data_IF_461431335237
#
_entry.id   IF_461431335237
#
_cell.length_a   1.000
_cell.length_b   1.000
_cell.length_c   1.000
_cell.angle_alpha   90.00
_cell.angle_beta   90.00
_cell.angle_gamma   90.00
#
_symmetry.space_group_name_H-M   'P 1'
#
loop_
_entity.id
_entity.type
_entity.pdbx_description
1 polymer ?
#
# COMPACT_ATOMS: atom_id res chain seq x y z
N UNK A 1 -16.91 -17.23 8.05
CA UNK A 1 -15.91 -16.79 7.46
C UNK A 1 -15.60 -18.21 6.56
N UNK A 2 -15.72 -18.74 5.84
CA UNK A 2 -16.22 -19.77 5.06
C UNK A 2 -15.94 -19.50 3.75
N UNK A 3 -16.18 -18.67 3.05
CA UNK A 3 -15.88 -17.90 1.64
C UNK A 3 -14.38 -17.27 0.97
N UNK A 4 -13.69 -17.52 1.76
CA UNK A 4 -11.93 -16.63 1.47
C UNK A 4 -11.54 -18.13 0.83
N UNK A 5 -11.68 -19.30 0.95
CA UNK A 5 -11.21 -20.10 0.11
C UNK A 5 -11.79 -21.38 -1.02
N UNK A 6 -12.32 -20.74 -1.59
CA UNK A 6 -12.73 -21.58 -3.02
C UNK A 6 -11.63 -21.17 -4.04
N UNK A 7 -10.89 -22.52 -4.54
CA UNK A 7 -9.50 -22.71 -4.76
C UNK A 7 -9.44 -21.46 -6.15
N UNK A 8 -8.25 -20.96 -5.68
CA UNK A 8 -8.51 -19.32 -6.25
C UNK A 8 -8.26 -17.94 -5.98
N UNK A 9 -8.63 -18.01 -4.23
CA UNK A 9 -8.60 -16.87 -3.71
C UNK A 9 -7.31 -15.63 -3.60
N UNK A 10 -6.06 -16.77 -3.98
CA UNK A 10 -4.70 -15.99 -3.63
C UNK A 10 -4.43 -15.35 -4.97
N UNK A 11 -4.49 -16.61 -6.26
CA UNK A 11 -4.54 -16.34 -7.33
C UNK A 11 -5.17 -15.18 -7.65
N UNK A 12 -6.61 -14.75 -7.14
CA UNK A 12 -7.10 -13.42 -7.51
C UNK A 12 -6.93 -12.24 -6.45
N UNK A 13 -5.83 -12.76 -5.65
CA UNK A 13 -5.23 -11.46 -4.70
C UNK A 13 -4.35 -10.97 -5.47
N UNK A 14 -3.39 -11.99 -6.14
CA UNK A 14 -2.28 -11.56 -6.86
C UNK A 14 -2.55 -10.91 -8.27
N UNK A 15 -3.79 -11.43 -8.95
CA UNK A 15 -3.86 -10.62 -10.48
C UNK A 15 -4.33 -9.42 -10.06
N UNK A 16 -5.11 -9.28 -9.11
CA UNK A 16 -5.97 -7.87 -8.68
C UNK A 16 -5.14 -6.29 -8.39
N UNK A 17 -3.66 -7.40 -8.23
CA UNK A 17 -2.33 -6.45 -7.26
C UNK A 17 -1.73 -6.50 -8.50
N UNK A 18 -0.97 -7.66 -9.02
CA UNK A 18 -0.18 -7.58 -10.24
C UNK A 18 -0.85 -6.13 -11.37
N UNK A 19 -1.98 -6.56 -12.08
CA UNK A 19 -2.57 -6.31 -12.83
C UNK A 19 -2.57 -4.32 -12.68
N UNK A 20 -2.27 -3.82 -11.69
CA UNK A 20 -1.99 -2.36 -11.25
C UNK A 20 -0.62 -1.88 -11.46
N UNK A 21 -0.14 -2.77 -10.90
CA UNK A 21 1.40 -2.27 -10.39
C UNK A 21 2.48 -2.87 -11.73
N UNK A 22 2.58 -4.30 -12.03
CA UNK A 22 3.44 -4.73 -13.31
C UNK A 22 3.34 -3.72 -14.48
N UNK A 23 1.96 -3.57 -15.04
CA UNK A 23 1.98 -3.37 -16.13
C UNK A 23 2.71 -1.72 -16.59
N UNK A 24 2.57 -0.84 -15.48
CA UNK A 24 3.35 0.49 -15.68
C UNK A 24 4.93 0.14 -15.18
N UNK A 25 5.37 -0.36 -13.82
CA UNK A 25 6.47 -0.93 -13.56
C UNK A 25 7.69 -1.63 -14.73
N UNK A 26 6.76 -2.17 -15.80
CA UNK A 26 7.46 -3.05 -16.76
C UNK A 26 7.52 -1.81 -17.87
N UNK A 27 6.75 -1.21 -18.25
CA UNK A 27 6.82 0.04 -19.39
C UNK A 27 8.06 1.05 -18.59
N UNK A 28 7.90 1.42 -17.17
CA UNK A 28 8.81 2.21 -17.04
C UNK A 28 10.22 1.54 -16.94
N UNK A 29 10.25 0.53 -17.17
CA UNK A 29 11.80 -0.98 -16.69
C UNK A 29 12.36 -1.43 -18.10
N UNK A 30 11.48 -0.91 -19.41
CA UNK A 30 11.61 -0.95 -20.40
C UNK A 30 12.10 0.30 -20.77
N UNK A 31 11.41 1.43 -20.40
CA UNK A 31 12.14 2.73 -21.01
C UNK A 31 13.38 2.75 -20.20
N UNK A 32 13.61 2.33 -19.28
CA UNK A 32 14.89 2.46 -18.28
C UNK A 32 16.11 1.38 -19.49
N UNK A 33 15.50 0.40 -19.80
CA UNK A 33 16.29 -0.52 -20.61
C UNK A 33 16.81 0.25 -21.75
N UNK A 34 15.72 1.08 -22.47
CA UNK A 34 16.11 1.90 -23.69
C UNK A 34 16.46 2.93 -23.94
N UNK A 35 16.50 3.83 -22.54
CA UNK A 35 17.14 5.15 -22.43
C UNK A 35 17.77 5.80 -21.43
N UNK A 36 19.04 5.28 -21.50
CA UNK A 36 19.95 5.51 -19.83
C UNK A 36 19.61 6.34 -18.93
N UNK A 37 19.20 7.61 -19.43
CA UNK A 37 18.80 8.71 -18.11
C UNK A 37 17.40 7.98 -17.58
N UNK A 38 16.86 7.47 -17.76
CA UNK A 38 15.80 7.25 -16.87
C UNK A 38 16.41 6.67 -16.37
N UNK A 39 17.18 5.56 -15.95
CA UNK A 39 17.86 4.86 -14.85
C UNK A 39 18.72 5.57 -14.17
N UNK A 40 19.31 6.26 -14.83
CA UNK A 40 20.83 6.41 -14.34
C UNK A 40 21.80 6.36 -14.81
N UNK A 41 21.75 4.97 -15.34
CA UNK A 41 22.85 4.21 -15.30
C UNK A 41 22.57 3.64 -17.16
N UNK A 42 23.17 2.90 -17.77
CA UNK A 42 23.22 2.01 -18.58
C UNK A 42 22.86 0.65 -18.16
N UNK A 43 21.41 0.25 -18.05
CA UNK A 43 21.27 -1.19 -18.04
C UNK A 43 21.44 -2.36 -18.99
N UNK A 44 22.10 -3.44 -18.63
CA UNK A 44 22.37 -4.60 -19.36
C UNK A 44 21.11 -5.27 -19.52
N UNK A 45 21.10 -6.36 -20.41
CA UNK A 45 19.80 -7.09 -20.59
C UNK A 45 19.72 -7.79 -19.24
N UNK A 46 20.60 -8.59 -18.89
CA UNK A 46 20.75 -9.30 -17.50
C UNK A 46 20.25 -8.84 -16.61
N UNK A 47 20.62 -7.23 -16.54
CA UNK A 47 20.06 -6.06 -15.20
C UNK A 47 18.92 -6.34 -15.64
N UNK A 48 18.07 -5.58 -16.53
CA UNK A 48 16.84 -5.89 -17.20
C UNK A 48 16.20 -7.03 -16.20
N UNK A 49 16.51 -8.29 -16.67
CA UNK A 49 16.43 -9.64 -16.13
C UNK A 49 15.81 -9.73 -14.51
N UNK A 50 16.98 -9.57 -13.93
CA UNK A 50 17.03 -9.42 -12.60
C UNK A 50 15.83 -8.29 -12.16
N UNK A 51 15.75 -7.10 -12.71
CA UNK A 51 15.00 -6.36 -12.11
C UNK A 51 13.49 -6.65 -12.12
N UNK A 52 13.02 -7.34 -13.61
CA UNK A 52 11.48 -7.87 -14.07
C UNK A 52 11.33 -8.88 -13.09
N UNK A 53 12.28 -10.08 -12.44
CA UNK A 53 12.09 -10.43 -11.82
C UNK A 53 12.23 -10.27 -10.31
N UNK A 54 12.39 -8.97 -9.58
CA UNK A 54 12.43 -8.78 -8.21
C UNK A 54 13.64 -8.90 -7.60
N UNK A 55 14.82 -9.54 -8.17
CA UNK A 55 15.97 -9.75 -8.00
C UNK A 55 17.13 -9.04 -7.83
N UNK A 56 17.26 -8.16 -7.79
CA UNK A 56 18.76 -6.82 -8.08
C UNK A 56 18.71 -6.61 -6.66
N UNK A 57 17.91 -7.41 -5.53
CA UNK A 57 18.96 -6.95 -4.61
C UNK A 57 19.52 -7.90 -3.63
N UNK A 58 19.91 -9.32 -4.71
CA UNK A 58 20.11 -10.24 -4.44
C UNK A 58 21.68 -10.46 -4.78
N UNK A 59 22.08 -8.76 -5.69
CA UNK A 59 23.57 -8.67 -5.90
C UNK A 59 23.09 -7.07 -6.03
N UNK A 60 24.31 -5.99 -5.09
CA UNK A 60 23.82 -4.75 -4.77
C UNK A 60 25.17 -4.12 -5.85
N UNK A 61 25.30 -3.13 -6.92
CA UNK A 61 24.00 -2.38 -6.47
C UNK A 61 22.86 -2.10 -7.30
N UNK A 62 21.19 -2.09 -6.89
CA UNK A 62 20.68 -1.96 -7.29
C UNK A 62 20.20 -0.66 -8.41
N UNK A 63 20.63 -1.36 -9.84
CA UNK A 63 20.98 -0.31 -11.06
C UNK A 63 19.52 0.38 -11.22
N UNK A 64 18.62 0.37 -11.09
CA UNK A 64 17.29 1.15 -10.86
C UNK A 64 16.39 1.51 -9.61
N UNK A 65 16.86 2.56 -8.81
CA UNK A 65 16.53 2.65 -7.77
C UNK A 65 14.86 2.73 -7.14
N UNK A 66 14.33 3.56 -8.72
CA UNK A 66 12.79 3.95 -8.36
C UNK A 66 12.03 2.16 -8.04
N UNK A 67 12.82 0.93 -8.53
CA UNK A 67 12.22 -0.40 -7.66
C UNK A 67 12.17 -0.71 -6.68
N UNK A 68 12.89 -0.21 -5.78
CA UNK A 68 13.08 -0.47 -4.57
C UNK A 68 11.64 -0.84 -3.87
N UNK A 69 10.75 0.01 -3.76
CA UNK A 69 9.44 0.17 -3.05
C UNK A 69 8.62 -1.07 -3.58
N UNK A 70 8.37 -1.25 -4.97
CA UNK A 70 8.31 -2.23 -5.43
C UNK A 70 8.19 -3.89 -4.98
N UNK A 71 9.48 -3.77 -5.35
CA UNK A 71 10.60 -4.65 -4.90
C UNK A 71 9.81 -5.60 -3.18
N UNK A 72 10.05 -4.48 -2.68
CA UNK A 72 9.68 -4.42 -0.99
C UNK A 72 7.94 -4.71 -1.01
N UNK A 73 7.19 -4.21 -1.70
CA UNK A 73 5.71 -5.22 -1.66
C UNK A 73 6.09 -6.68 -1.94
N UNK A 74 6.47 -6.73 -3.38
CA UNK A 74 6.27 -7.63 -4.18
C UNK A 74 6.83 -9.19 -2.93
N UNK A 75 7.67 -8.94 -2.76
CA UNK A 75 8.82 -10.12 -1.66
C UNK A 75 7.40 -10.35 -0.02
N UNK A 76 6.73 -8.90 0.49
CA UNK A 76 5.89 -9.22 1.13
C UNK A 76 4.75 -9.91 0.96
N UNK A 77 4.29 -9.34 0.04
CA UNK A 77 2.76 -10.02 -0.45
C UNK A 77 3.17 -11.54 -1.35
N UNK A 78 4.16 -12.27 -1.41
CA UNK A 78 4.66 -13.48 -1.49
C UNK A 78 4.69 -14.14 -0.21
N UNK A 79 5.42 -13.60 0.72
CA UNK A 79 5.27 -13.83 2.40
C UNK A 79 4.05 -13.79 3.09
N UNK A 80 3.20 -12.82 2.87
CA UNK A 80 1.84 -12.98 3.34
C UNK A 80 0.77 -13.61 3.31
N UNK A 81 0.78 -14.74 1.70
CA UNK A 81 -0.29 -16.00 1.99
C UNK A 81 0.52 -16.84 2.98
N UNK A 82 1.55 -17.08 2.93
CA UNK A 82 2.25 -18.37 3.80
C UNK A 82 1.69 -17.99 5.24
N UNK A 83 1.63 -16.69 5.90
CA UNK A 83 1.14 -16.33 7.19
C UNK A 83 0.20 -16.94 7.09
N UNK A 84 -0.87 -16.13 6.30
CA UNK A 84 -2.04 -16.26 6.21
C UNK A 84 -2.66 -17.99 6.34
N UNK A 85 -2.23 -18.57 5.45
CA UNK A 85 -1.97 -20.10 5.55
C UNK A 85 -2.12 -20.84 6.46
N UNK A 86 -0.72 -20.25 7.40
CA UNK A 86 -0.58 -20.39 8.72
C UNK A 86 -1.67 -20.66 9.88
N UNK A 87 -2.26 -18.87 9.58
CA UNK A 87 -3.44 -19.23 10.41
C UNK A 87 -4.51 -19.55 10.46
N UNK A 88 -5.06 -20.12 9.03
CA UNK A 88 -6.09 -20.73 9.12
C UNK A 88 -6.08 -22.11 9.14
N UNK A 89 -4.92 -22.72 8.59
CA UNK A 89 -4.91 -23.79 8.45
C UNK A 89 -4.58 -24.60 10.05
N UNK A 90 -3.49 -23.66 10.75
CA UNK A 90 -3.58 -23.87 12.48
C UNK A 90 -4.47 -23.17 13.24
N UNK A 91 -5.40 -22.30 12.85
CA UNK A 91 -6.44 -22.14 13.52
C UNK A 91 -5.76 -20.96 14.63
N UNK A 92 -4.69 -20.30 14.83
CA UNK A 92 -4.04 -19.71 16.09
C UNK A 92 -3.40 -18.73 15.83
N UNK A 93 -4.36 -18.08 16.36
CA UNK A 93 -4.20 -16.75 16.30
C UNK A 93 -2.65 -15.88 16.92
N UNK A 94 -2.23 -17.03 18.45
CA UNK A 94 -1.21 -16.65 18.53
C UNK A 94 -0.02 -16.95 17.42
N UNK A 95 0.04 -17.98 16.85
CA UNK A 95 0.83 -18.09 15.42
C UNK A 95 0.83 -17.20 14.58
N UNK A 96 -0.30 -16.52 14.40
CA UNK A 96 -0.27 -15.64 13.54
C UNK A 96 0.33 -14.17 13.91
N UNK A 97 0.10 -13.58 15.65
CA UNK A 97 0.55 -12.65 16.19
C UNK A 97 2.44 -12.97 16.35
N UNK A 98 2.68 -14.18 16.14
CA UNK A 98 4.21 -14.43 16.28
C UNK A 98 4.65 -14.33 15.25
N UNK A 99 4.49 -14.91 13.68
CA UNK A 99 4.78 -14.61 12.20
C UNK A 99 4.72 -13.19 11.78
N UNK A 100 3.80 -12.54 12.52
CA UNK A 100 3.91 -11.05 12.32
C UNK A 100 4.86 -10.24 12.94
N UNK A 101 5.16 -10.83 14.48
CA UNK A 101 6.15 -10.11 15.16
C UNK A 101 7.52 -10.42 14.45
N UNK A 102 7.77 -11.44 14.37
CA UNK A 102 8.99 -12.26 13.46
C UNK A 102 9.12 -11.13 11.83
N UNK A 103 7.67 -11.01 11.56
CA UNK A 103 7.97 -9.96 10.08
C UNK A 103 8.26 -8.90 10.58
N UNK A 104 7.44 -7.80 11.34
CA UNK A 104 8.26 -6.91 12.02
C UNK A 104 9.63 -6.31 12.44
N UNK A 105 10.36 -7.63 13.17
CA UNK A 105 11.83 -7.69 13.50
C UNK A 105 12.76 -7.74 12.28
N UNK A 106 12.43 -8.52 11.50
CA UNK A 106 13.37 -8.60 9.76
C UNK A 106 14.11 -7.40 9.19
N UNK A 107 12.70 -5.82 9.09
CA UNK A 107 13.32 -4.83 8.63
C UNK A 107 14.79 -4.26 9.68
N UNK A 108 14.43 -3.97 10.66
CA UNK A 108 14.81 -3.89 11.93
C UNK A 108 16.34 -4.71 12.39
N UNK A 109 16.58 -5.77 11.88
CA UNK A 109 17.19 -6.31 12.26
C UNK A 109 18.50 -6.26 10.68
N UNK A 110 18.00 -6.29 9.67
CA UNK A 110 18.34 -5.95 8.13
C UNK A 110 19.38 -5.00 8.76
N UNK A 111 18.61 -3.73 9.39
CA UNK A 111 19.20 -2.33 9.24
C UNK A 111 20.53 -2.35 10.48
N UNK A 112 20.20 -2.74 11.74
CA UNK A 112 21.20 -2.99 12.45
C UNK A 112 22.62 -4.05 11.55
N UNK A 113 22.45 -4.92 10.59
CA UNK A 113 23.44 -5.38 10.03
C UNK A 113 24.12 -4.75 8.81
N UNK A 114 22.94 -4.10 8.36
CA UNK A 114 24.04 -2.97 7.40
C UNK A 114 24.61 -2.01 7.63
N UNK A 115 24.17 -1.35 9.22
CA UNK A 115 24.66 0.08 9.87
C UNK A 115 26.10 -0.41 10.20
N UNK A 116 26.07 -1.79 10.36
CA UNK A 116 27.41 -2.64 11.12
C UNK A 116 28.33 -2.68 10.12
N UNK A 117 28.02 -3.04 8.99
CA UNK A 117 28.56 -2.93 7.25
C UNK A 117 29.25 -1.77 6.76
N UNK A 118 28.88 -0.35 8.42
CA UNK A 118 29.05 0.69 7.65
C UNK A 118 28.50 1.37 6.11
N UNK A 119 27.57 0.50 5.51
CA UNK A 119 26.57 1.05 4.90
C UNK A 119 26.25 2.58 4.81
N UNK A 120 25.82 3.23 3.81
CA UNK A 120 25.24 5.11 4.21
C UNK A 120 23.84 4.37 4.45
N UNK A 121 23.37 5.61 4.86
CA UNK A 121 21.34 5.54 5.01
C UNK A 121 20.64 5.33 3.70
N UNK A 122 21.52 5.94 2.62
CA UNK A 122 20.63 5.65 1.19
C UNK A 122 20.58 4.27 1.29
N UNK A 123 22.08 3.31 1.01
CA UNK A 123 21.66 2.10 0.79
C UNK A 123 20.88 1.87 1.45
N UNK A 124 20.76 1.98 3.05
CA UNK A 124 19.70 1.06 3.91
C UNK A 124 17.92 1.87 3.04
N UNK A 125 17.82 2.87 3.04
CA UNK A 125 16.61 3.44 2.42
C UNK A 125 16.56 2.38 0.87
N UNK A 126 17.01 2.49 0.29
CA UNK A 126 17.45 1.67 -0.97
C UNK A 126 17.02 0.09 -0.67
N UNK A 127 17.40 -0.49 0.35
CA UNK A 127 17.00 -1.76 0.61
C UNK A 127 15.86 -2.45 0.85
N UNK A 128 15.26 -3.41 0.34
CA UNK A 128 14.20 -3.43 0.54
C UNK A 128 13.23 -4.69 1.42
N UNK A 129 14.13 -5.15 1.72
CA UNK A 129 14.30 -5.72 3.32
C UNK A 129 14.33 -5.29 4.37
N UNK A 130 14.88 -4.05 4.37
CA UNK A 130 14.92 -3.45 5.28
C UNK A 130 13.50 -2.22 5.50
N UNK A 131 12.60 -2.35 4.77
CA UNK A 131 11.50 -1.32 5.07
C UNK A 131 10.19 -1.34 4.58
N UNK A 132 9.70 -2.96 5.27
CA UNK A 132 8.15 -3.25 4.81
C UNK A 132 7.44 -3.45 6.17
N UNK A 133 7.75 -2.92 7.20
CA UNK A 133 7.43 -2.79 8.77
C UNK A 133 6.13 -2.21 8.40
N UNK A 134 5.49 -1.22 7.84
CA UNK A 134 4.31 -0.27 7.51
C UNK A 134 3.32 -1.49 6.85
N UNK A 135 4.03 -2.28 6.10
CA UNK A 135 3.07 -3.37 4.90
C UNK A 135 2.55 -4.50 5.94
N UNK A 136 3.21 -4.71 6.89
CA UNK A 136 2.83 -5.90 8.59
C UNK A 136 1.75 -5.14 9.39
N UNK A 137 2.42 -3.86 9.67
CA UNK A 137 1.41 -3.61 10.35
C UNK A 137 0.24 -2.89 10.25
N UNK A 138 -0.47 -2.61 8.56
CA UNK A 138 -1.31 -2.51 7.69
C UNK A 138 -2.05 -3.69 7.40
N UNK A 139 -1.54 -4.98 7.35
CA UNK A 139 -2.18 -6.31 6.96
C UNK A 139 -2.23 -6.51 8.52
N UNK A 140 -1.86 -6.44 9.07
CA UNK A 140 -2.24 -6.87 10.92
C UNK A 140 -3.13 -6.60 11.34
N UNK A 141 -3.53 -5.29 11.06
CA UNK A 141 -4.83 -4.31 11.38
C UNK A 141 -6.04 -4.79 10.27
N UNK A 142 -5.58 -5.02 9.59
CA UNK A 142 -7.14 -5.25 8.16
C UNK A 142 -7.23 -6.94 8.71
N UNK A 143 -6.16 -7.99 9.12
CA UNK A 143 -6.67 -9.26 9.66
C UNK A 143 -7.40 -9.47 11.04
N UNK A 144 -6.98 -8.08 11.66
CA UNK A 144 -7.74 -7.99 13.02
C UNK A 144 -9.13 -7.73 12.44
N UNK A 145 -9.27 -6.45 11.85
CA UNK A 145 -10.60 -6.30 11.35
C UNK A 145 -11.41 -7.30 10.83
N UNK A 146 -10.82 -7.81 9.71
CA UNK A 146 -11.41 -9.21 9.73
C UNK A 146 -12.03 -10.24 10.09
N UNK A 147 -10.99 -10.60 11.23
CA UNK A 147 -10.66 -12.14 11.69
C UNK A 147 -11.26 -11.72 13.16
N UNK A 148 -10.80 -10.97 13.53
CA UNK A 148 -11.37 -10.52 15.06
C UNK A 148 -12.27 -9.25 15.41
N UNK A 149 -13.07 -8.60 14.68
CA UNK A 149 -14.07 -7.90 14.78
C UNK A 149 -14.41 -7.43 16.21
N UNK A 150 -14.23 -8.03 17.64
CA UNK A 150 -14.46 -7.86 18.57
C UNK A 150 -13.54 -7.01 19.39
N UNK A 151 -12.35 -7.49 18.98
CA UNK A 151 -11.27 -6.98 19.55
C UNK A 151 -10.80 -5.37 18.68
N UNK A 152 -11.05 -5.58 17.08
CA UNK A 152 -11.35 -4.34 16.30
C UNK A 152 -12.22 -3.23 16.87
N UNK A 153 -13.74 -3.56 17.36
CA UNK A 153 -14.14 -2.69 17.81
C UNK A 153 -13.38 -1.91 19.28
N UNK A 154 -12.61 -3.04 19.71
CA UNK A 154 -12.20 -2.13 20.98
C UNK A 154 -10.83 -1.65 20.76
N UNK A 155 -10.51 -1.64 19.89
CA UNK A 155 -9.75 -0.43 18.95
C UNK A 155 -10.05 0.55 18.34
N UNK A 156 -11.06 0.29 17.99
CA UNK A 156 -11.89 1.76 17.30
C UNK A 156 -12.52 2.35 18.37
N UNK A 157 -12.83 1.97 19.52
CA UNK A 157 -13.25 2.73 20.95
C UNK A 157 -11.94 3.74 21.03
N UNK A 158 -10.88 3.17 20.77
CA UNK A 158 -9.48 4.29 21.32
C UNK A 158 -8.78 4.86 20.29
N UNK A 159 -9.84 5.13 18.57
CA UNK A 159 -9.62 5.72 17.70
C UNK A 159 -9.00 7.57 17.35
N UNK A 160 -9.56 8.01 18.90
CA UNK A 160 -9.33 9.76 19.13
C UNK A 160 -8.26 9.87 19.53
N UNK A 161 -7.90 8.97 20.76
CA UNK A 161 -6.28 9.17 21.52
C UNK A 161 -5.34 8.25 20.83
N UNK A 162 -5.61 7.38 20.39
CA UNK A 162 -4.63 6.77 19.28
C UNK A 162 -4.15 7.75 18.16
N UNK A 163 -5.15 8.64 17.27
CA UNK A 163 -4.71 9.30 16.16
C UNK A 163 -4.22 10.57 16.68
N UNK A 164 -4.57 11.09 17.72
CA UNK A 164 -3.99 12.46 18.40
C UNK A 164 -2.10 11.73 19.12
N UNK A 165 -2.18 10.21 19.61
CA UNK A 165 -0.85 10.35 19.98
C UNK A 165 0.04 9.63 19.32
N UNK A 166 -0.66 8.86 18.08
CA UNK A 166 0.17 8.76 16.35
C UNK A 166 0.84 9.94 15.92
N UNK A 167 -0.10 11.34 15.93
CA UNK A 167 0.19 12.31 15.31
C UNK A 167 1.14 13.10 16.02
N UNK A 168 0.53 13.31 17.53
CA UNK A 168 1.83 13.87 18.24
C UNK A 168 2.87 13.66 18.24
N UNK A 169 3.65 11.82 18.10
CA UNK A 169 4.27 10.82 18.37
C UNK A 169 5.04 10.97 17.19
N UNK A 170 4.64 11.20 15.69
CA UNK A 170 5.17 11.98 14.87
C UNK A 170 5.99 12.76 14.49
N UNK A 171 5.17 14.14 15.11
CA UNK A 171 5.66 15.36 14.99
C UNK A 171 6.62 15.36 16.19
N UNK A 172 7.02 14.98 17.40
CA UNK A 172 7.86 14.68 18.53
C UNK A 172 9.09 13.80 17.57
N UNK A 173 8.74 12.51 16.96
CA UNK A 173 10.22 11.89 16.05
C UNK A 173 10.54 12.58 14.75
N UNK A 174 10.16 13.34 14.11
CA UNK A 174 10.79 14.24 13.41
C UNK A 174 11.10 15.69 13.83
N UNK A 175 10.79 16.13 15.01
CA UNK A 175 11.09 16.66 16.09
C UNK A 175 12.90 16.18 16.67
N UNK A 176 13.01 14.88 17.25
CA UNK A 176 13.84 14.53 17.82
C UNK A 176 14.72 13.71 16.27
N UNK A 177 14.21 13.97 15.41
CA UNK A 177 15.20 12.78 14.82
C UNK A 177 16.98 13.99 14.18
N UNK A 178 17.31 12.94 14.27
CA UNK A 178 18.55 13.78 13.91
C UNK A 178 19.49 12.41 13.23
N UNK A 179 19.87 12.37 11.90
CA UNK A 179 20.14 11.39 10.59
C UNK A 179 21.56 10.70 11.07
N UNK A 180 22.38 10.59 11.99
CA UNK A 180 23.13 10.47 12.84
C UNK A 180 23.40 9.84 14.57
N UNK A 181 22.11 9.49 14.51
CA UNK A 181 21.65 8.58 16.10
C UNK A 181 21.33 7.05 15.65
N UNK A 182 22.15 6.42 15.67
CA UNK A 182 22.14 4.74 15.63
C UNK A 182 20.67 4.28 16.08
N UNK A 183 19.82 5.17 17.34
CA UNK A 183 18.50 4.81 17.66
C UNK A 183 17.87 4.60 16.27
N UNK A 184 18.08 6.14 15.83
CA UNK A 184 16.76 6.27 14.92
C UNK A 184 16.91 5.53 13.64
N UNK A 185 18.42 5.56 13.08
CA UNK A 185 19.01 4.70 11.75
C UNK A 185 18.28 3.20 11.94
N UNK A 186 18.19 2.61 13.51
CA UNK A 186 17.68 0.93 13.42
C UNK A 186 15.88 1.21 13.88
N UNK A 187 15.66 1.82 14.82
CA UNK A 187 14.54 1.61 15.40
C UNK A 187 12.99 2.87 15.30
N UNK A 188 13.88 4.34 14.17
CA UNK A 188 12.98 5.17 14.15
C UNK A 188 12.03 4.81 12.56
N UNK A 189 12.74 4.18 12.09
CA UNK A 189 11.76 3.42 10.93
C UNK A 189 10.34 2.53 11.14
N UNK A 190 11.10 2.32 12.57
CA UNK A 190 9.81 0.66 13.04
C UNK A 190 8.59 1.47 14.15
N UNK A 191 9.52 2.86 14.81
CA UNK A 191 8.28 3.23 15.39
C UNK A 191 8.00 4.25 14.48
N UNK A 192 8.23 5.24 13.60
CA UNK A 192 7.17 5.67 12.23
C UNK A 192 5.98 5.01 11.80
N UNK A 193 6.30 3.41 11.86
CA UNK A 193 5.25 3.00 10.90
C UNK A 193 4.07 2.97 11.93
N UNK A 194 4.81 2.41 13.40
CA UNK A 194 3.90 2.09 14.35
C UNK A 194 2.94 3.10 14.66
N UNK A 195 3.25 4.52 14.69
CA UNK A 195 2.69 5.81 14.85
C UNK A 195 1.61 5.82 14.05
N UNK A 196 2.16 5.68 12.71
CA UNK A 196 1.29 5.91 11.21
C UNK A 196 0.33 4.74 11.88
N UNK A 197 0.23 3.23 11.78
CA UNK A 197 -0.73 2.23 12.17
C UNK A 197 -1.91 2.87 13.13
N UNK A 198 -1.23 3.91 14.11
CA UNK A 198 -2.35 4.51 15.49
C UNK A 198 -3.33 5.21 14.74
N UNK A 199 -2.85 5.88 13.48
CA UNK A 199 -3.82 7.02 13.25
C UNK A 199 -4.73 5.99 11.95
N UNK A 200 -4.60 5.06 11.72
CA UNK A 200 -5.32 4.17 10.82
C UNK A 200 -6.76 3.73 10.95
N UNK A 201 -7.20 3.55 12.61
CA UNK A 201 -8.07 3.04 13.01
C UNK A 201 -9.21 4.48 12.88
N UNK A 202 -8.64 5.31 13.39
CA UNK A 202 -9.73 6.65 13.25
C UNK A 202 -10.25 7.06 11.22
N UNK A 203 -9.05 7.25 10.72
CA UNK A 203 -8.97 7.28 9.48
C UNK A 203 -9.96 6.14 8.13
N UNK A 204 -9.68 4.69 8.79
CA UNK A 204 -11.30 3.97 8.76
C UNK A 204 -12.34 4.10 8.80
N UNK A 205 -12.73 4.93 9.31
CA UNK A 205 -14.22 5.46 9.77
C UNK A 205 -14.59 6.75 9.17
N UNK A 206 -13.39 7.25 8.39
CA UNK A 206 -13.81 8.69 8.28
C UNK A 206 -14.74 8.83 6.93
N UNK A 207 -15.75 9.42 6.74
CA UNK A 207 -16.50 9.57 5.55
C UNK A 207 -16.43 10.62 5.05
N UNK A 208 -16.53 11.21 3.76
CA UNK A 208 -17.09 12.09 3.29
C UNK A 208 -18.17 12.90 3.95
N UNK A 209 -18.47 14.21 4.37
CA UNK A 209 -19.34 14.90 4.96
C UNK A 209 -20.10 15.36 3.63
N UNK A 210 -21.56 15.14 3.57
CA UNK A 210 -22.46 15.72 2.42
C UNK A 210 -22.11 17.39 1.82
N UNK A 211 -21.93 17.55 2.80
CA UNK A 211 -21.54 19.23 2.00
C UNK A 211 -19.72 19.43 1.87
N UNK A 212 -19.21 18.60 1.45
CA UNK A 212 -17.80 17.85 1.09
C UNK A 212 -17.73 18.69 -0.32
N UNK A 213 -17.20 19.68 -1.12
CA UNK A 213 -16.97 20.28 -2.19
C UNK A 213 -16.61 19.37 -2.94
N UNK A 214 -17.56 19.01 -4.22
CA UNK A 214 -17.75 17.87 -5.21
C UNK A 214 -16.24 18.29 -5.89
N UNK A 215 -15.34 19.23 -5.67
CA UNK A 215 -13.83 19.27 -6.43
C UNK A 215 -13.42 18.49 -5.62
N UNK A 216 -13.05 18.90 -4.06
CA UNK A 216 -12.22 18.52 -3.13
C UNK A 216 -12.23 16.53 -3.48
N UNK A 217 -13.23 16.12 -3.25
CA UNK A 217 -13.82 14.34 -3.71
C UNK A 217 -13.21 14.56 -4.72
N UNK A 218 -13.44 15.03 -5.98
CA UNK A 218 -12.80 14.40 -7.04
C UNK A 218 -11.02 14.78 -6.97
N UNK A 219 -10.59 16.15 -6.64
CA UNK A 219 -9.27 15.82 -6.83
C UNK A 219 -8.39 15.11 -5.34
N UNK A 220 -8.74 14.49 -4.18
CA UNK A 220 -8.86 13.82 -3.36
C UNK A 220 -8.66 12.27 -4.11
N UNK A 221 -9.88 12.11 -4.90
CA UNK A 221 -9.83 10.85 -5.86
C UNK A 221 -8.82 10.70 -6.97
N UNK A 222 -8.85 11.72 -7.67
CA UNK A 222 -8.01 11.56 -9.25
C UNK A 222 -6.14 11.20 -8.76
N UNK A 223 -6.01 11.83 -7.41
CA UNK A 223 -5.08 11.99 -6.69
C UNK A 223 -4.28 10.58 -6.20
N UNK A 224 -5.81 10.03 -5.62
CA UNK A 224 -5.42 8.38 -4.80
C UNK A 224 -5.24 7.73 -6.04
N UNK A 225 -5.49 7.92 -7.35
CA UNK A 225 -5.30 7.57 -8.49
C UNK A 225 -4.05 7.23 -8.96
N UNK A 226 -3.56 8.45 -9.02
CA UNK A 226 -2.05 8.93 -9.62
C UNK A 226 -1.42 8.53 -8.70
N UNK A 227 -1.13 8.13 -7.37
CA UNK A 227 -0.15 7.99 -6.46
C UNK A 227 1.20 6.74 -6.82
N UNK A 228 0.47 6.02 -7.61
CA UNK A 228 1.58 5.06 -8.31
C UNK A 228 1.87 5.81 -9.50
N UNK A 229 1.64 5.53 -10.53
CA UNK A 229 2.11 6.44 -11.70
C UNK A 229 2.69 7.92 -11.25
N UNK A 230 2.70 8.78 -10.65
CA UNK A 230 3.24 9.54 -9.44
C UNK A 230 4.47 9.19 -9.33
N UNK A 231 4.61 7.95 -8.44
CA UNK A 231 5.95 7.32 -8.24
C UNK A 231 6.86 6.95 -9.16
N UNK A 232 6.25 6.30 -10.04
CA UNK A 232 6.91 5.66 -11.25
C UNK A 232 8.46 7.04 -12.13
N UNK A 233 7.48 8.16 -12.06
CA UNK A 233 8.34 9.54 -13.08
C UNK A 233 8.18 10.09 -12.41
N UNK A 234 7.97 10.85 -10.86
CA UNK A 234 8.51 11.86 -10.16
C UNK A 234 10.27 11.85 -10.27
N UNK A 235 10.78 10.93 -10.23
CA UNK A 235 12.29 10.95 -10.38
C UNK A 235 12.86 11.04 -11.73
N UNK A 236 12.15 10.71 -12.96
CA UNK A 236 12.88 10.63 -14.22
C UNK A 236 12.14 11.71 -14.69
N UNK A 237 10.87 12.87 -14.76
CA UNK A 237 10.56 13.93 -15.43
C UNK A 237 11.71 15.26 -15.05
N UNK A 238 12.01 15.25 -13.66
CA UNK A 238 13.50 16.40 -13.69
C UNK A 238 14.48 16.37 -15.10
N UNK A 239 14.93 15.22 -14.99
CA UNK A 239 16.35 14.63 -15.82
C UNK A 239 15.58 15.21 -17.42
N UNK A 240 14.68 15.07 -18.01
CA UNK A 240 14.12 15.34 -19.18
C UNK A 240 13.88 17.24 -18.96
N UNK A 241 13.54 17.63 -18.18
CA UNK A 241 12.58 18.59 -18.73
C UNK A 241 13.73 19.73 -18.60
N UNK A 242 14.88 19.57 -18.77
CA UNK A 242 16.45 20.88 -18.74
C UNK A 242 16.05 22.28 -18.20
N UNK A 243 15.36 22.03 -16.86
CA UNK A 243 14.82 23.61 -16.96
C UNK A 243 15.83 24.19 -16.02
N UNK A 244 16.41 25.54 -16.75
CA UNK A 244 17.12 26.59 -16.36
C UNK A 244 16.55 26.98 -14.88
N UNK A 245 17.44 27.08 -13.96
CA UNK A 245 16.99 27.68 -12.30
C UNK A 245 16.94 29.04 -12.36
N UNK A 246 16.47 29.69 -13.09
CA UNK A 246 16.31 31.25 -13.40
C UNK A 246 15.38 31.80 -12.61
N UNK A 247 14.31 30.75 -11.99
CA UNK A 247 13.38 31.33 -10.76
C UNK A 247 12.50 29.87 -10.42
N UNK A 248 12.81 29.63 -8.79
CA UNK A 248 12.98 28.36 -7.95
C UNK A 248 11.17 28.26 -8.53
N UNK A 249 10.67 29.56 -8.11
CA UNK A 249 8.79 29.02 -8.48
C UNK A 249 8.28 28.68 -9.77
N UNK A 250 9.20 29.19 -10.50
CA UNK A 250 8.61 28.36 -11.71
C UNK A 250 9.21 27.05 -12.46
N UNK A 251 10.45 26.68 -11.74
CA UNK A 251 10.78 25.72 -12.18
C UNK A 251 10.17 24.47 -11.04
N UNK A 252 10.02 24.78 -10.15
CA UNK A 252 8.74 24.53 -9.16
C UNK A 252 7.06 23.73 -9.67
N UNK A 253 6.86 24.75 -10.05
CA UNK A 253 5.30 24.82 -10.63
C UNK A 253 5.81 23.82 -11.79
N UNK A 254 6.82 24.15 -12.85
CA UNK A 254 6.74 23.19 -14.44
C UNK A 254 7.05 21.60 -13.81
N UNK A 255 7.70 21.54 -12.92
CA UNK A 255 8.39 20.54 -12.14
C UNK A 255 6.86 19.69 -12.12
N UNK A 256 6.30 20.28 -11.12
CA UNK A 256 4.76 19.56 -10.31
C UNK A 256 3.90 19.36 -11.77
N UNK A 257 3.92 20.42 -12.57
CA UNK A 257 2.78 19.85 -13.67
C UNK A 257 3.43 18.91 -14.57
N UNK A 258 4.47 18.97 -14.86
CA UNK A 258 5.23 17.75 -15.55
C UNK A 258 5.09 16.17 -15.39
N UNK A 259 4.89 16.36 -14.04
CA UNK A 259 5.06 14.95 -13.42
C UNK A 259 3.71 14.31 -13.32
N UNK A 260 2.74 15.34 -13.05
CA UNK A 260 1.09 14.79 -13.01
C UNK A 260 0.70 14.77 -14.54
N UNK A 261 1.34 15.56 -15.44
CA UNK A 261 1.15 15.27 -16.54
C UNK A 261 1.49 13.97 -17.21
N UNK A 262 3.03 13.32 -16.71
CA UNK A 262 2.81 12.41 -17.21
C UNK A 262 2.58 11.04 -17.01
N UNK A 263 2.55 11.11 -15.34
CA UNK A 263 1.81 10.18 -14.47
C UNK A 263 0.32 10.04 -15.01
N UNK A 264 -0.28 11.33 -15.52
CA UNK A 264 -1.85 10.56 -16.06
C UNK A 264 -1.81 10.64 -17.53
N UNK A 265 -0.48 10.62 -17.98
CA UNK A 265 -0.60 10.07 -19.11
C UNK A 265 -0.08 8.25 -18.89
N UNK A 266 0.66 7.91 -18.42
CA UNK A 266 0.90 6.90 -17.98
C UNK A 266 0.07 5.80 -17.06
N UNK A 267 -0.78 7.14 -16.75
CA UNK A 267 -2.45 6.23 -15.82
C UNK A 267 -3.17 5.66 -17.15
N UNK A 268 -3.51 6.58 -17.92
CA UNK A 268 -4.35 6.33 -19.25
C UNK A 268 -4.04 5.67 -20.10
N UNK A 269 -2.60 5.52 -20.45
CA UNK A 269 -1.78 4.78 -21.57
C UNK A 269 -1.88 3.12 -21.45
N UNK A 270 -1.96 3.32 -20.12
CA UNK A 270 -0.34 1.56 -19.16
C UNK A 270 -1.65 1.35 -18.55
N UNK A 271 -2.08 2.14 -17.08
CA UNK A 271 -2.45 1.69 -15.71
C UNK A 271 -4.27 1.12 -16.33
N UNK A 272 -4.69 2.12 -16.78
CA UNK A 272 -6.25 1.74 -16.86
C UNK A 272 -6.14 0.77 -17.80
N UNK A 273 -6.01 0.36 -19.11
CA UNK A 273 -6.23 -0.28 -19.96
C UNK A 273 -6.24 -1.91 -18.79
N UNK A 274 -5.42 -2.29 -18.14
CA UNK A 274 -4.73 -3.63 -17.59
C UNK A 274 -6.05 -3.11 -16.08
N UNK A 275 -6.52 -2.24 -15.54
CA UNK A 275 -7.35 -1.97 -14.75
C UNK A 275 -8.74 -2.28 -15.03
N UNK A 276 -8.94 -2.12 -16.38
CA UNK A 276 -10.55 -2.39 -16.96
C UNK A 276 -10.31 -3.87 -17.53
N UNK A 277 -9.02 -4.63 -17.91
CA UNK A 277 -9.03 -5.99 -17.81
C UNK A 277 -9.12 -6.63 -16.69
N UNK A 278 -8.54 -6.25 -15.19
CA UNK A 278 -8.75 -6.58 -14.13
C UNK A 278 -10.13 -7.24 -13.85
N UNK A 279 -10.82 -6.49 -14.22
CA UNK A 279 -12.34 -5.89 -13.94
C UNK A 279 -13.38 -7.35 -15.20
N UNK A 280 -12.75 -7.15 -15.67
CA UNK A 280 -13.50 -8.48 -16.60
C UNK A 280 -13.15 -9.42 -15.93
N UNK A 281 -12.10 -9.96 -15.47
CA UNK A 281 -11.08 -11.60 -15.32
C UNK A 281 -12.07 -11.27 -13.41
N UNK A 282 -12.03 -10.63 -12.84
CA UNK A 282 -13.14 -10.87 -11.40
C UNK A 282 -14.44 -10.90 -11.77
N UNK A 283 -14.76 -10.17 -12.46
CA UNK A 283 -16.54 -10.34 -13.14
C UNK A 283 -17.17 -11.61 -13.35
N UNK A 284 -16.19 -12.26 -14.27
CA UNK A 284 -16.21 -13.99 -14.96
C UNK A 284 -16.44 -14.77 -13.64
N UNK A 285 -15.32 -14.64 -12.63
CA UNK A 285 -15.52 -15.21 -11.28
C UNK A 285 -16.42 -15.29 -10.08
N UNK A 286 -17.29 -14.31 -10.28
CA UNK A 286 -18.89 -14.26 -9.54
C UNK A 286 -19.66 -14.85 -10.20
N UNK A 287 -20.12 -16.45 -9.62
CA UNK A 287 -21.31 -16.65 -9.81
C UNK A 287 -22.56 -15.37 -9.42
N UNK A 288 -23.11 -15.57 -10.53
CA UNK A 288 -24.31 -14.46 -10.20
C UNK A 288 -25.09 -14.91 -8.51
N UNK A 289 -25.29 -14.00 -7.67
CA UNK A 289 -25.71 -14.60 -6.42
C UNK A 289 -27.41 -14.24 -6.57
N UNK A 290 -28.65 -15.48 -6.62
CA UNK A 290 -29.59 -14.94 -6.85
C UNK A 290 -29.96 -13.77 -6.16
N UNK A 291 -30.92 -13.52 -6.61
CA UNK A 291 -31.76 -12.37 -6.13
C UNK A 291 -31.90 -12.22 -4.58
N UNK A 292 -32.04 -11.36 -3.70
CA UNK A 292 -32.37 -11.48 -2.65
C UNK A 292 -33.76 -11.23 -2.49
N UNK A 293 -34.75 -12.17 -1.59
CA UNK A 293 -35.99 -12.25 -1.27
C UNK A 293 -36.26 -11.01 -1.06
N UNK A 294 -37.23 -9.75 -1.38
CA UNK A 294 -37.58 -8.88 -0.98
C UNK A 294 -37.80 -9.08 0.55
N UNK A 295 -37.65 -8.13 1.45
CA UNK A 295 -38.29 -8.06 2.78
C UNK A 295 -40.05 -8.34 2.53
N UNK A 296 -40.07 -9.09 3.13
CA UNK A 296 -41.92 -9.72 3.39
C UNK A 296 -42.53 -8.38 4.09
N UNK A 297 -43.34 -7.62 3.82
CA UNK A 297 -43.51 -6.44 4.81
C UNK A 297 -44.43 -7.36 6.34
N UNK A 298 -44.27 -6.18 7.07
CA UNK A 298 -44.61 -6.97 8.41
C UNK A 298 -46.20 -7.09 8.02
N UNK A 299 -46.59 -8.04 8.58
CA UNK A 299 -48.05 -8.58 8.77
C UNK A 299 -48.48 -7.63 9.54
N UNK A 300 -49.42 -6.84 9.59
CA UNK A 300 -49.92 -6.01 10.31
C UNK A 300 -51.53 -6.68 11.62
N UNK A 301 -50.65 -7.28 12.54
CA UNK A 301 -51.72 -8.10 13.40
C UNK A 301 -53.48 -7.03 13.33
N UNK A 302 -53.98 -7.11 12.96
CA UNK A 302 -55.67 -6.55 13.29
C UNK A 302 -56.24 -7.51 14.58
N UNK A 303 -56.10 -6.23 15.41
CA UNK A 303 -56.73 -6.27 17.18
C UNK A 303 -58.05 -6.58 16.72
N UNK A 304 -58.69 -7.30 16.51
CA UNK A 304 -60.12 -7.43 16.47
C UNK A 304 -60.42 -7.66 18.28
N UNK A 305 -60.89 -6.51 18.78
CA UNK A 305 -61.73 -6.56 20.05
C UNK A 305 -63.14 -6.81 20.16
N UNK A 306 -63.76 -7.81 20.50
CA UNK A 306 -65.22 -8.13 20.22
C UNK A 306 -65.91 -7.00 21.07
N UNK A 307 -66.52 -6.43 20.65
CA UNK A 307 -68.07 -5.27 21.66
C UNK A 307 -68.89 -6.00 21.97
N UNK A 308 -69.01 -6.41 23.13
CA UNK A 308 -70.09 -7.15 23.98
C UNK A 308 -71.68 -6.13 23.98
N UNK A 309 -72.64 -6.91 23.44
CA UNK A 309 -73.81 -5.52 23.44
C UNK A 309 -74.38 -6.37 24.98
N UNK A 310 -75.28 -5.20 25.27
CA UNK A 310 -76.08 -5.18 26.61
C UNK A 310 -76.92 -6.30 27.00
#
# INVERSE_FOLDING_TARGET
>A
MHVALRDGSFAIFWLRRWLRTLPPYYFGLVAALLVPVVAGSTLTFGDFIKHALFLQTIELPNLYPISWSLVTEEWFYLALPLVAIAGFRLRSWKLVTLLAACLLAVPTLVRINLLAEHQTWLAILMTPQARFEGLVIGAGLAALAAGQPGRFTVLLRARRPLFLAGAAGIIVLLAVSNQQNWWFETAGLLVFAILLGCLLPLLATMRWPGWAPLGLVIGVTFLSDLTYPIYLVHTVVPKFAGLNHTSTFLYGAVWVLSVFAAATALHLSVERPFLALRARFVAYRRPEAPPRPLPQAPRVRATAEPVRPA
#
